data_IF_261736757550
#
_entry.id   IF_261736757550
#
_cell.length_a   1.000
_cell.length_b   1.000
_cell.length_c   1.000
_cell.angle_alpha   90.00
_cell.angle_beta   90.00
_cell.angle_gamma   90.00
#
_symmetry.space_group_name_H-M   'P 1'
#
loop_
_entity.id
_entity.type
_entity.pdbx_description
1 polymer ?
#
# COMPACT_ATOMS: atom_id res chain seq x y z
N UNK A 1 -5.57 14.28 10.63
CA UNK A 1 -5.71 13.55 9.70
C UNK A 1 -6.02 12.28 10.73
N UNK A 2 -6.58 11.31 10.35
CA UNK A 2 -6.70 9.62 10.61
C UNK A 2 -5.55 8.46 9.61
N UNK A 3 -4.84 8.00 10.77
CA UNK A 3 -4.21 6.93 9.98
C UNK A 3 -4.92 5.90 8.51
N UNK A 4 -4.38 5.87 7.60
CA UNK A 4 -4.77 4.64 6.59
C UNK A 4 -4.26 3.70 6.36
N UNK A 5 -4.73 2.13 6.81
CA UNK A 5 -4.33 1.61 6.74
C UNK A 5 -4.22 0.28 5.20
N UNK A 6 -2.97 0.30 4.60
CA UNK A 6 -3.02 -0.38 3.73
C UNK A 6 -2.65 -2.18 3.73
N UNK A 7 -3.56 -2.77 3.19
CA UNK A 7 -3.69 -4.73 3.14
C UNK A 7 -3.41 -4.83 1.90
N UNK A 8 -2.29 -5.36 1.91
CA UNK A 8 -1.73 -6.23 1.08
C UNK A 8 -2.40 -7.55 1.08
N UNK A 9 -2.28 -8.64 0.14
CA UNK A 9 -2.47 -9.66 -0.04
C UNK A 9 -1.39 -10.78 0.40
N UNK A 10 -0.23 -10.13 -0.14
CA UNK A 10 1.36 -11.19 -0.20
C UNK A 10 2.27 -10.14 -0.98
N UNK A 11 3.21 -10.78 -1.50
CA UNK A 11 4.03 -10.25 -2.43
C UNK A 11 4.86 -11.55 -3.35
N UNK A 12 3.75 -12.69 -3.98
CA UNK A 12 4.25 -13.78 -4.60
C UNK A 12 4.01 -13.27 -6.03
N UNK A 13 5.27 -14.07 -6.85
CA UNK A 13 5.24 -13.87 -8.10
C UNK A 13 4.30 -14.05 -9.34
N UNK A 14 3.15 -14.67 -8.54
CA UNK A 14 1.79 -14.96 -9.92
C UNK A 14 0.73 -14.79 -8.79
N UNK A 15 0.16 -14.89 -7.98
CA UNK A 15 -1.10 -14.29 -6.77
C UNK A 15 -0.71 -13.92 -5.27
N UNK A 16 -0.77 -12.62 -6.00
CA UNK A 16 -0.20 -11.24 -4.86
C UNK A 16 -1.02 -10.01 -4.61
N UNK A 17 -0.86 -8.89 -4.08
CA UNK A 17 -1.14 -8.19 -4.74
C UNK A 17 -0.19 -7.54 -5.96
N UNK A 18 -0.84 -6.66 -7.09
CA UNK A 18 -0.04 -6.42 -7.59
C UNK A 18 1.07 -4.92 -7.30
N UNK A 19 2.08 -5.56 -8.27
CA UNK A 19 3.33 -4.50 -7.33
C UNK A 19 3.09 -2.95 -7.59
N UNK A 20 3.00 -2.92 -9.32
CA UNK A 20 2.60 -1.10 -9.60
C UNK A 20 1.72 -0.48 -8.55
N UNK A 21 0.42 -1.37 -8.52
CA UNK A 21 -0.89 -0.75 -7.67
C UNK A 21 -0.42 -0.17 -6.23
N UNK A 22 0.36 -1.25 -5.51
CA UNK A 22 0.64 -1.25 -4.29
C UNK A 22 1.57 0.01 -4.04
N UNK A 23 3.01 0.03 -5.07
CA UNK A 23 3.78 1.10 -4.98
C UNK A 23 2.72 2.17 -5.57
N UNK A 24 2.80 2.53 -6.82
CA UNK A 24 1.61 3.97 -6.79
C UNK A 24 0.34 4.36 -5.60
N UNK A 25 0.01 3.79 -5.30
CA UNK A 25 -0.72 3.93 -3.74
C UNK A 25 -0.35 4.51 -2.67
N UNK A 26 1.07 3.73 -2.62
CA UNK A 26 1.78 3.66 -1.26
C UNK A 26 2.58 5.34 -1.57
N UNK A 27 3.27 5.55 -2.68
CA UNK A 27 3.58 7.18 -3.31
C UNK A 27 2.51 7.95 -3.17
N UNK A 28 1.00 7.75 -3.71
CA UNK A 28 0.72 9.42 -3.59
C UNK A 28 -0.02 9.18 -1.98
N UNK A 29 0.14 8.23 -1.15
CA UNK A 29 -0.42 8.42 0.05
C UNK A 29 1.09 9.44 1.00
N UNK A 30 1.87 9.01 0.28
CA UNK A 30 3.14 9.64 1.15
C UNK A 30 3.41 11.00 0.26
N UNK A 31 3.00 11.42 -0.98
CA UNK A 31 3.02 12.71 -1.59
C UNK A 31 2.06 13.75 -0.87
N UNK A 32 1.06 12.80 0.09
CA UNK A 32 -0.17 13.87 0.40
C UNK A 32 0.12 13.75 1.99
N UNK A 33 1.43 13.59 2.57
CA UNK A 33 1.82 13.40 4.10
C UNK A 33 1.04 12.35 5.08
N UNK A 34 -0.08 11.48 4.06
CA UNK A 34 -0.23 10.70 4.93
C UNK A 34 0.04 9.82 5.91
N UNK A 35 -0.29 9.32 7.01
CA UNK A 35 0.42 8.14 7.74
C UNK A 35 -0.16 7.07 7.60
N UNK A 36 0.54 6.13 7.11
CA UNK A 36 0.20 4.94 6.75
C UNK A 36 0.49 3.67 7.81
N UNK A 37 -0.07 2.19 7.59
CA UNK A 37 -0.03 1.51 8.51
C UNK A 37 0.17 0.10 7.56
N UNK A 38 0.84 -0.65 7.47
CA UNK A 38 0.54 -1.77 6.83
C UNK A 38 0.31 -3.23 7.64
N UNK A 39 -0.63 -3.44 6.72
CA UNK A 39 -1.59 -5.14 7.04
C UNK A 39 -0.92 -6.05 6.16
N UNK A 40 -0.60 -7.47 6.02
CA UNK A 40 -1.00 -8.65 5.50
C UNK A 40 -2.19 -9.50 5.83
#
# INVERSE_FOLDING_TARGET
MKPTAVILSGCGVFDDSEIHESVLTMLSLSENDVEIFFCT
#
